data_IF_523404210400
#
_entry.id   IF_523404210400
#
_cell.length_a   1.000
_cell.length_b   1.000
_cell.length_c   1.000
_cell.angle_alpha   90.00
_cell.angle_beta   90.00
_cell.angle_gamma   90.00
#
_symmetry.space_group_name_H-M   'P 1'
#
loop_
_entity.id
_entity.type
_entity.pdbx_description
1 polymer ?
#
# COMPACT_ATOMS: atom_id res chain seq x y z
N UNK A 1 -32.42 -26.40 18.32
CA UNK A 1 -32.19 -25.27 18.77
C UNK A 1 -30.62 -25.04 18.59
N UNK A 2 -30.11 -24.04 17.42
CA UNK A 2 -28.95 -23.94 16.98
C UNK A 2 -28.78 -22.48 16.31
N UNK A 3 -28.62 -21.30 17.08
CA UNK A 3 -28.93 -20.09 16.35
C UNK A 3 -27.21 -19.89 17.38
N UNK A 4 -26.82 -18.54 16.76
CA UNK A 4 -25.64 -18.32 17.12
C UNK A 4 -24.05 -18.33 17.20
N UNK A 5 -24.42 -18.80 15.71
CA UNK A 5 -22.89 -18.71 15.28
C UNK A 5 -22.98 -17.68 13.98
N UNK A 6 -23.56 -16.48 14.59
CA UNK A 6 -23.30 -15.51 13.32
C UNK A 6 -21.99 -14.90 13.92
N UNK A 7 -20.86 -15.01 13.06
CA UNK A 7 -19.72 -14.74 12.74
C UNK A 7 -20.12 -13.09 12.68
N UNK A 8 -20.03 -12.47 13.33
CA UNK A 8 -20.15 -11.12 13.21
C UNK A 8 -19.49 -10.22 12.14
N UNK A 9 -20.42 -10.55 10.79
CA UNK A 9 -20.01 -10.08 9.61
C UNK A 9 -19.62 -8.56 9.45
N UNK A 10 -19.54 -7.83 10.37
CA UNK A 10 -19.68 -5.84 10.92
C UNK A 10 -18.41 -5.88 10.32
N UNK A 11 -18.57 -5.00 8.94
CA UNK A 11 -17.28 -4.01 8.53
C UNK A 11 -16.00 -4.19 9.32
N UNK A 12 -15.14 -4.44 9.21
CA UNK A 12 -13.92 -3.61 10.23
C UNK A 12 -12.83 -2.15 9.23
N UNK A 13 -13.07 -1.38 9.79
CA UNK A 13 -12.10 -0.01 9.64
C UNK A 13 -10.73 -0.88 8.81
N UNK A 14 -10.29 -1.87 9.14
CA UNK A 14 -9.06 -2.07 8.30
C UNK A 14 -9.86 -2.78 7.24
N UNK A 15 -11.08 -3.55 6.76
CA UNK A 15 -11.23 -3.99 5.66
C UNK A 15 -11.58 -2.89 4.76
N UNK A 16 -12.71 -2.25 5.42
CA UNK A 16 -12.92 -0.67 4.84
C UNK A 16 -12.00 0.09 3.81
N UNK A 17 -11.13 0.26 4.81
CA UNK A 17 -9.52 1.07 4.52
C UNK A 17 -8.66 0.39 3.54
N UNK A 18 -9.00 -0.96 3.24
CA UNK A 18 -8.34 -1.77 2.52
C UNK A 18 -9.01 -1.98 1.06
N UNK A 19 -10.27 -1.35 1.48
CA UNK A 19 -10.98 -1.15 -0.25
C UNK A 19 -11.08 0.01 -0.92
N UNK A 20 -10.56 1.12 0.09
CA UNK A 20 -10.61 2.11 -0.38
C UNK A 20 -9.40 2.54 -1.11
N UNK A 21 -8.47 2.05 -0.46
CA UNK A 21 -6.76 2.57 -0.86
C UNK A 21 -7.23 1.36 -1.85
N UNK A 22 -7.93 0.35 -2.65
CA UNK A 22 -7.64 -0.04 -3.74
C UNK A 22 -7.98 0.65 -4.84
N UNK A 23 -9.03 2.21 -4.48
CA UNK A 23 -9.75 2.56 -5.37
C UNK A 23 -8.47 3.63 -6.04
N UNK A 24 -8.98 4.09 -7.16
CA UNK A 24 -7.77 5.41 -8.12
C UNK A 24 -7.82 6.42 -6.99
N UNK A 25 -6.53 7.25 -7.28
CA UNK A 25 -6.48 8.18 -6.47
C UNK A 25 -7.72 9.36 -6.33
N UNK A 26 -8.52 9.92 -7.71
CA UNK A 26 -8.98 9.79 -7.99
C UNK A 26 -10.93 10.13 -7.43
N UNK A 27 -10.87 8.53 -7.40
CA UNK A 27 -11.88 7.83 -6.65
C UNK A 27 -12.32 7.92 -5.23
N UNK A 28 -10.97 7.85 -4.78
CA UNK A 28 -10.54 7.88 -3.46
C UNK A 28 -11.67 8.41 -2.49
N UNK A 29 -11.49 9.58 -2.86
CA UNK A 29 -12.42 10.63 -2.02
C UNK A 29 -13.94 10.49 -2.07
N UNK A 30 -14.64 9.91 -3.47
CA UNK A 30 -15.87 9.62 -3.78
C UNK A 30 -15.99 8.09 -2.71
N UNK A 31 -15.25 7.33 -3.24
CA UNK A 31 -15.90 6.52 -2.44
C UNK A 31 -15.86 6.22 -1.32
N UNK A 32 -14.78 6.54 -0.59
CA UNK A 32 -14.77 7.46 0.76
C UNK A 32 -16.00 8.16 1.31
N UNK A 33 -16.73 8.56 0.76
CA UNK A 33 -17.90 9.48 1.30
C UNK A 33 -18.66 8.22 0.75
N UNK A 34 -18.98 7.59 0.01
CA UNK A 34 -20.15 6.83 -0.30
C UNK A 34 -20.44 5.62 0.61
N UNK A 35 -19.27 5.16 1.19
CA UNK A 35 -18.91 4.14 2.14
C UNK A 35 -18.92 4.40 3.56
N UNK A 36 -18.70 5.90 3.74
CA UNK A 36 -19.22 6.38 4.93
C UNK A 36 -20.99 6.78 4.96
N UNK A 37 -21.69 6.81 4.15
CA UNK A 37 -23.19 7.20 4.19
C UNK A 37 -23.51 5.55 3.93
N UNK A 38 -23.02 5.02 3.41
CA UNK A 38 -23.30 3.04 3.82
C UNK A 38 -23.69 2.83 5.32
N UNK A 39 -22.55 3.23 5.52
CA UNK A 39 -22.33 2.81 7.04
C UNK A 39 -23.02 3.65 8.30
N UNK A 40 -23.43 4.75 7.52
CA UNK A 40 -24.22 5.78 8.31
C UNK A 40 -25.79 4.85 8.29
N UNK A 41 -26.02 4.59 7.22
CA UNK A 41 -27.61 3.95 6.96
C UNK A 41 -27.40 2.34 7.72
N UNK A 42 -26.85 1.73 7.97
CA UNK A 42 -26.64 0.43 8.04
C UNK A 42 -26.33 0.53 10.43
N UNK A 43 -26.36 1.96 10.18
CA UNK A 43 -26.31 1.72 12.06
C UNK A 43 -24.92 1.96 12.83
N UNK A 44 -23.91 2.02 11.55
CA UNK A 44 -22.45 1.73 12.20
C UNK A 44 -21.65 3.33 11.86
N UNK A 45 -22.14 4.13 13.28
CA UNK A 45 -22.32 5.11 12.87
C UNK A 45 -20.58 5.89 13.45
N UNK A 46 -20.04 4.86 14.46
CA UNK A 46 -18.37 5.12 14.80
C UNK A 46 -17.43 4.91 13.89
N UNK A 47 -17.77 3.64 13.11
CA UNK A 47 -16.61 3.67 11.96
C UNK A 47 -17.21 4.48 11.19
N UNK A 48 -17.99 4.74 10.87
CA UNK A 48 -18.42 5.83 9.56
C UNK A 48 -17.43 7.24 9.94
N UNK A 49 -17.57 7.59 11.02
CA UNK A 49 -16.59 8.46 11.37
C UNK A 49 -14.98 8.30 11.55
N UNK A 50 -14.80 6.90 11.76
CA UNK A 50 -13.10 6.63 11.26
C UNK A 50 -12.79 6.76 10.11
N UNK A 51 -13.65 6.17 9.46
CA UNK A 51 -13.46 5.61 7.62
C UNK A 51 -13.59 7.22 7.10
N UNK A 52 -14.39 8.73 7.35
CA UNK A 52 -14.26 9.51 7.47
C UNK A 52 -13.21 10.38 7.18
N UNK A 53 -12.84 10.03 8.37
CA UNK A 53 -10.82 10.66 9.28
C UNK A 53 -10.16 9.94 8.05
N UNK A 54 -10.43 8.83 7.46
CA UNK A 54 -9.48 8.49 6.46
C UNK A 54 -8.92 9.37 5.35
N UNK A 55 -7.42 9.73 5.68
CA UNK A 55 -6.75 10.84 4.75
C UNK A 55 -6.61 10.44 3.38
N UNK A 56 -6.95 10.89 1.93
CA UNK A 56 -6.25 11.15 0.93
C UNK A 56 -4.96 10.45 0.94
N UNK A 57 -4.66 8.82 0.23
CA UNK A 57 -3.18 8.80 0.31
C UNK A 57 -2.18 9.90 -0.77
N UNK A 58 -1.29 9.89 -0.55
CA UNK A 58 -0.08 10.38 -1.23
C UNK A 58 0.04 9.55 -2.39
N UNK A 59 0.30 10.18 -3.80
CA UNK A 59 0.55 9.32 -4.71
C UNK A 59 1.78 8.56 -4.60
N UNK A 60 2.66 8.64 -3.87
CA UNK A 60 3.45 7.45 -3.57
C UNK A 60 2.91 6.13 -2.71
N UNK A 61 2.42 6.61 -1.73
CA UNK A 61 1.50 5.93 -0.64
C UNK A 61 0.25 4.83 -1.39
N UNK A 62 -0.29 6.11 -3.01
CA UNK A 62 -1.48 5.26 -3.60
C UNK A 62 -0.61 4.00 -4.34
N UNK A 63 0.89 4.49 -5.46
CA UNK A 63 1.52 3.44 -6.03
C UNK A 63 2.20 2.27 -4.82
N UNK A 64 2.70 2.28 -4.28
CA UNK A 64 2.83 1.23 -3.63
C UNK A 64 1.65 0.27 -3.09
N UNK A 65 0.37 1.18 -2.37
CA UNK A 65 -0.58 0.44 -2.44
C UNK A 65 -0.91 -0.72 -3.65
N UNK A 66 -0.74 0.24 -5.01
CA UNK A 66 -1.28 -0.99 -5.97
C UNK A 66 0.10 -1.57 -6.35
N UNK A 67 0.98 -1.09 -5.93
CA UNK A 67 2.12 -2.29 -6.16
C UNK A 67 1.75 -3.74 -5.42
N UNK A 68 1.65 -3.59 -4.21
CA UNK A 68 1.62 -4.81 -3.67
C UNK A 68 0.37 -5.20 -3.90
N UNK A 69 -0.85 -4.67 -4.37
CA UNK A 69 -1.73 -5.22 -4.96
C UNK A 69 -1.62 -6.32 -6.06
N UNK A 70 -0.85 -5.48 -7.05
CA UNK A 70 -0.69 -6.57 -8.52
C UNK A 70 0.50 -7.43 -8.21
N UNK A 71 1.55 -7.30 -7.49
CA UNK A 71 2.94 -7.51 -7.42
C UNK A 71 3.05 -8.49 -5.85
N UNK A 72 2.43 -9.00 -5.18
CA UNK A 72 2.83 -9.29 -3.72
C UNK A 72 4.23 -10.08 -3.54
N UNK A 73 4.88 -10.54 -4.19
CA UNK A 73 6.14 -11.30 -4.56
C UNK A 73 7.29 -10.27 -4.42
N UNK A 74 6.77 -9.59 -5.85
CA UNK A 74 8.14 -8.61 -5.61
C UNK A 74 8.29 -7.86 -4.48
N UNK A 75 7.45 -7.61 -3.84
CA UNK A 75 7.10 -6.34 -2.66
C UNK A 75 7.97 -7.19 -1.44
N UNK A 76 7.36 -8.31 -1.40
CA UNK A 76 7.96 -9.33 -0.57
C UNK A 76 9.45 -9.70 -0.60
N UNK A 77 9.88 -9.69 -1.83
CA UNK A 77 11.15 -9.78 -1.92
C UNK A 77 11.93 -8.46 -1.55
N UNK A 78 11.34 -7.14 -1.67
CA UNK A 78 12.13 -5.74 -1.23
C UNK A 78 11.79 -5.81 0.10
N UNK A 79 11.07 -6.36 0.64
CA UNK A 79 10.90 -6.24 2.32
C UNK A 79 12.11 -7.03 2.99
N UNK A 80 12.44 -8.61 2.43
CA UNK A 80 13.45 -9.07 2.73
C UNK A 80 14.89 -8.74 2.23
N UNK A 81 15.14 -8.36 1.23
CA UNK A 81 16.47 -7.16 1.08
C UNK A 81 16.56 -6.02 1.70
N UNK A 82 15.94 -5.66 2.50
CA UNK A 82 15.43 -4.51 3.36
C UNK A 82 16.18 -5.00 5.13
N UNK A 83 15.34 -5.97 5.00
CA UNK A 83 16.18 -6.79 6.61
C UNK A 83 17.82 -7.11 6.21
N UNK A 84 17.94 -7.76 5.05
CA UNK A 84 19.58 -8.54 4.73
C UNK A 84 20.32 -7.46 4.86
N UNK A 85 19.54 -6.44 4.57
CA UNK A 85 20.77 -5.18 4.87
C UNK A 85 21.35 -4.50 5.73
N UNK A 86 20.25 -4.62 7.06
CA UNK A 86 20.29 -4.43 8.20
C UNK A 86 21.04 -5.35 9.21
N UNK A 87 20.76 -6.58 8.62
CA UNK A 87 21.53 -7.54 9.34
C UNK A 87 23.27 -7.54 8.81
N UNK A 88 23.06 -7.09 7.54
CA UNK A 88 25.07 -7.09 6.92
C UNK A 88 25.78 -5.64 7.37
N UNK A 89 24.75 -4.43 7.45
CA UNK A 89 25.58 -3.26 8.21
C UNK A 89 25.52 -3.45 9.44
N UNK A 90 24.92 -3.98 10.44
CA UNK A 90 25.08 -4.38 12.05
C UNK A 90 26.43 -5.06 12.33
N UNK A 91 26.49 -6.27 11.19
CA UNK A 91 27.57 -6.73 10.99
C UNK A 91 28.72 -7.05 10.34
N UNK A 92 28.80 -5.49 9.89
CA UNK A 92 29.98 -4.97 9.52
C UNK A 92 30.67 -5.48 8.01
N UNK A 93 29.70 -6.75 7.51
CA UNK A 93 30.12 -7.21 6.61
C UNK A 93 29.94 -6.37 4.96
N UNK A 94 31.23 -5.56 4.71
CA UNK A 94 31.51 -5.09 3.59
C UNK A 94 30.71 -5.91 1.77
N UNK A 95 31.33 -6.94 1.97
CA UNK A 95 30.94 -7.57 0.58
C UNK A 95 29.58 -7.71 0.28
N UNK A 96 29.00 -8.76 1.61
CA UNK A 96 27.90 -8.82 1.50
C UNK A 96 26.87 -7.23 1.27
N UNK A 97 27.22 -6.27 2.01
CA UNK A 97 26.19 -5.04 1.98
C UNK A 97 26.78 -4.57 0.48
N UNK A 98 27.65 -5.00 -0.40
CA UNK A 98 27.69 -4.25 -1.77
C UNK A 98 26.72 -5.05 -2.72
N UNK A 99 26.54 -6.19 -2.89
CA UNK A 99 25.85 -7.30 -3.50
C UNK A 99 24.52 -6.73 -3.12
N UNK A 100 23.87 -6.74 -1.92
CA UNK A 100 22.81 -6.51 -1.32
C UNK A 100 22.19 -4.94 -1.70
N UNK A 101 22.86 -4.19 -2.01
CA UNK A 101 22.74 -3.10 -2.42
C UNK A 101 23.00 -2.91 -4.21
N UNK A 102 23.49 -3.76 -5.09
CA UNK A 102 23.50 -3.80 -6.24
C UNK A 102 22.00 -4.95 -6.26
N UNK A 103 21.62 -5.61 -5.42
CA UNK A 103 20.33 -6.33 -5.85
C UNK A 103 19.52 -5.32 -5.79
N UNK A 104 19.22 -4.79 -4.25
CA UNK A 104 18.27 -3.28 -3.94
C UNK A 104 18.31 -2.31 -5.26
N UNK A 105 19.00 -1.90 -5.94
CA UNK A 105 19.09 -1.06 -7.22
C UNK A 105 18.11 -1.67 -8.31
N UNK A 106 17.93 -3.00 -8.37
CA UNK A 106 17.77 -3.49 -9.60
C UNK A 106 16.04 -3.82 -9.16
N UNK A 107 15.81 -4.38 -8.24
CA UNK A 107 14.53 -4.25 -7.56
C UNK A 107 13.52 -2.99 -7.62
N UNK A 108 14.42 -2.10 -6.96
CA UNK A 108 13.82 -0.62 -7.01
C UNK A 108 13.64 -0.27 -8.55
N UNK A 109 14.52 -0.36 -9.48
CA UNK A 109 14.47 0.05 -10.75
C UNK A 109 13.18 -0.97 -11.24
N UNK A 110 12.83 -2.02 -11.17
CA UNK A 110 11.78 -2.98 -11.32
C UNK A 110 10.20 -1.93 -11.30
N UNK A 111 10.33 -2.46 -9.70
CA UNK A 111 9.67 -1.23 -9.05
C UNK A 111 8.91 0.04 -9.85
N UNK A 112 10.14 0.74 -9.86
CA UNK A 112 9.62 2.14 -10.58
C UNK A 112 8.67 1.98 -11.60
N UNK A 113 9.98 1.18 -12.42
CA UNK A 113 8.99 0.50 -14.08
C UNK A 113 7.02 0.39 -13.77
N UNK A 114 7.11 -0.75 -12.72
CA UNK A 114 5.76 -1.43 -12.61
C UNK A 114 4.85 -0.22 -12.01
N UNK A 115 5.63 0.68 -11.36
CA UNK A 115 4.54 1.98 -10.94
C UNK A 115 4.45 2.60 -11.80
N UNK A 116 4.64 3.59 -12.86
CA UNK A 116 4.56 3.76 -14.06
C UNK A 116 3.95 3.27 -14.91
N UNK A 117 3.62 1.99 -14.98
CA UNK A 117 2.75 0.94 -16.15
C UNK A 117 1.45 1.22 -15.31
N UNK A 118 1.70 0.61 -14.12
CA UNK A 118 -0.04 1.38 -13.00
C UNK A 118 -0.58 2.25 -13.17
N UNK A 119 0.25 3.32 -12.72
CA UNK A 119 -0.05 4.51 -13.52
C UNK A 119 -0.69 4.68 -14.63
N UNK A 120 -0.29 4.34 -15.52
CA UNK A 120 -0.07 4.83 -16.87
C UNK A 120 -1.62 3.57 -17.29
N UNK A 121 -2.11 3.08 -16.66
CA UNK A 121 -3.08 2.07 -16.89
C UNK A 121 -4.41 2.34 -16.20
N UNK A 122 -4.22 3.25 -15.18
CA UNK A 122 -5.03 4.09 -14.18
C UNK A 122 -5.35 5.68 -15.14
N UNK A 123 -4.82 5.98 -16.59
CA UNK A 123 -4.86 7.22 -17.01
C UNK A 123 -4.03 8.53 -16.45
N UNK A 124 -2.84 8.31 -15.61
CA UNK A 124 -1.64 8.93 -15.22
C UNK A 124 -0.39 8.65 -15.75
N UNK A 125 0.47 10.33 -15.56
CA UNK A 125 1.86 9.58 -15.62
C UNK A 125 2.57 10.18 -14.10
N UNK A 126 3.33 8.98 -13.64
CA UNK A 126 4.22 9.48 -12.71
C UNK A 126 5.30 10.22 -12.94
N UNK A 127 5.51 11.16 -12.06
CA UNK A 127 7.26 11.86 -12.21
C UNK A 127 7.81 11.10 -12.01
N UNK A 128 9.19 11.84 -12.60
CA UNK A 128 10.44 11.27 -11.71
C UNK A 128 10.96 11.18 -10.36
N UNK A 129 9.80 11.96 -9.62
CA UNK A 129 9.97 12.78 -7.94
C UNK A 129 8.81 11.73 -7.45
N UNK A 130 7.86 11.63 -7.48
CA UNK A 130 6.88 10.51 -7.45
C UNK A 130 7.24 8.93 -7.33
N UNK A 131 8.18 8.32 -8.43
CA UNK A 131 8.98 7.58 -8.31
C UNK A 131 10.13 6.84 -7.24
N UNK A 132 10.40 8.18 -7.25
CA UNK A 132 11.70 8.77 -5.78
C UNK A 132 11.07 8.34 -4.86
N UNK A 133 10.02 8.74 -4.40
CA UNK A 133 8.90 8.92 -3.02
C UNK A 133 8.53 7.43 -3.11
N UNK A 134 8.00 7.00 -4.24
CA UNK A 134 7.83 5.41 -4.23
C UNK A 134 8.91 4.57 -3.28
N UNK A 135 9.97 5.04 -3.83
CA UNK A 135 11.40 4.04 -3.20
C UNK A 135 11.28 4.55 -1.89
N UNK A 136 11.20 5.68 -1.41
CA UNK A 136 11.49 6.17 -0.21
C UNK A 136 10.36 5.60 0.69
N UNK A 137 8.95 5.30 0.60
CA UNK A 137 8.11 4.91 1.21
C UNK A 137 8.06 3.62 1.21
N UNK A 138 8.76 2.54 0.22
CA UNK A 138 9.13 1.34 0.28
C UNK A 138 10.09 1.05 1.79
N UNK A 139 11.17 1.94 1.27
CA UNK A 139 12.15 1.68 2.34
C UNK A 139 12.21 1.83 3.59
N UNK A 140 10.80 2.86 3.88
CA UNK A 140 10.71 3.21 5.38
C UNK A 140 9.58 2.23 6.42
N UNK A 141 9.61 1.48 5.22
CA UNK A 141 8.33 0.41 5.83
C UNK A 141 8.72 -0.63 6.35
#
# INVERSE_FOLDING_TARGET
MAQDEQVDQSPTLAAVAEDLYAATLEDFTGARDARVKELRVAGHRDLAREVAALRRPTTAAWAVNQLVRARPEEVEQLLALGAALRDAQEAFAGEELRELNRQQHRVVAAIREEARAVAARAGRRLSETVGRQVEVTLRAG
#
